data_IF_955417149802
#
_entry.id   IF_955417149802
#
_cell.length_a   1.000
_cell.length_b   1.000
_cell.length_c   1.000
_cell.angle_alpha   90.00
_cell.angle_beta   90.00
_cell.angle_gamma   90.00
#
_symmetry.space_group_name_H-M   'P 1'
#
loop_
_entity.id
_entity.type
_entity.pdbx_description
1 polymer ?
#
# COMPACT_ATOMS: atom_id res chain seq x y z
N UNK A 1 44.75 59.56 32.81
CA UNK A 1 45.23 61.40 31.67
C UNK A 1 46.46 60.42 30.72
N UNK A 2 46.85 60.04 29.47
CA UNK A 2 46.67 60.98 28.62
C UNK A 2 47.52 61.00 27.48
N UNK A 3 48.04 61.09 26.86
CA UNK A 3 46.86 60.70 25.72
C UNK A 3 47.39 59.58 24.96
N UNK A 4 47.20 59.19 23.97
CA UNK A 4 45.90 59.05 22.57
C UNK A 4 46.71 59.99 21.04
N UNK A 5 46.37 59.68 20.49
CA UNK A 5 46.55 59.89 18.84
C UNK A 5 47.87 59.48 17.75
N UNK A 6 47.97 59.44 16.58
CA UNK A 6 47.22 59.53 15.25
C UNK A 6 47.84 59.35 13.99
N UNK A 7 46.90 58.42 13.52
CA UNK A 7 47.51 57.98 11.80
C UNK A 7 48.15 58.50 10.87
N UNK A 8 49.03 57.89 10.02
CA UNK A 8 48.94 58.42 8.59
C UNK A 8 49.18 57.49 7.73
N UNK A 9 48.64 57.45 6.21
CA UNK A 9 48.37 57.94 5.45
C UNK A 9 48.37 56.53 4.35
N UNK A 10 47.58 55.98 3.55
CA UNK A 10 47.96 55.22 2.54
C UNK A 10 48.77 55.40 1.24
N UNK A 11 49.59 54.31 0.78
CA UNK A 11 49.74 54.77 -1.01
C UNK A 11 49.45 52.66 -1.75
N UNK A 12 48.85 53.71 -2.50
CA UNK A 12 48.22 52.40 -3.52
C UNK A 12 49.05 51.45 -4.43
N UNK A 13 48.49 50.17 -4.76
CA UNK A 13 49.52 49.63 -5.97
C UNK A 13 48.83 47.84 -6.01
N UNK A 14 47.28 47.84 -6.46
CA UNK A 14 46.58 46.83 -6.83
C UNK A 14 46.87 47.08 -8.56
N UNK A 15 47.32 45.73 -9.13
CA UNK A 15 47.07 45.34 -10.51
C UNK A 15 45.63 44.28 -10.06
N UNK A 16 44.25 44.71 -11.53
CA UNK A 16 43.27 43.72 -10.90
C UNK A 16 42.84 43.54 -12.44
N UNK A 17 43.14 42.49 -13.11
CA UNK A 17 42.39 41.81 -14.36
C UNK A 17 42.01 40.20 -14.43
N UNK A 18 40.81 40.33 -14.58
CA UNK A 18 40.07 39.07 -14.88
C UNK A 18 39.44 38.59 -16.37
N UNK A 19 40.03 37.78 -16.71
CA UNK A 19 39.63 37.57 -18.46
C UNK A 19 39.74 35.61 -18.16
N UNK A 20 38.61 34.81 -18.35
CA UNK A 20 37.76 34.07 -19.28
C UNK A 20 38.59 32.98 -19.35
N UNK A 21 38.03 31.75 -19.17
CA UNK A 21 39.05 30.01 -19.41
C UNK A 21 38.07 28.54 -18.90
N UNK A 22 36.82 28.64 -18.97
CA UNK A 22 35.82 27.42 -19.32
C UNK A 22 36.76 26.21 -19.17
N UNK A 23 37.07 25.21 -17.88
CA UNK A 23 36.87 23.58 -18.41
C UNK A 23 36.08 23.25 -17.00
N UNK A 24 35.53 22.34 -16.89
CA UNK A 24 34.87 20.95 -16.19
C UNK A 24 35.29 19.85 -15.86
N UNK A 25 35.60 19.94 -15.31
CA UNK A 25 35.50 18.23 -14.38
C UNK A 25 35.27 18.23 -12.80
N UNK A 26 34.15 17.75 -12.67
CA UNK A 26 33.35 17.47 -11.22
C UNK A 26 34.29 16.28 -10.19
N UNK A 27 35.25 16.00 -9.27
CA UNK A 27 35.20 15.46 -8.72
C UNK A 27 34.80 14.96 -7.31
N UNK A 28 34.17 13.95 -7.56
CA UNK A 28 33.62 12.73 -6.64
C UNK A 28 32.90 13.63 -5.43
N UNK A 29 31.81 13.94 -4.97
CA UNK A 29 30.98 13.59 -3.75
C UNK A 29 29.87 13.27 -3.84
N UNK A 30 29.79 11.65 -3.59
CA UNK A 30 28.65 11.37 -4.33
C UNK A 30 28.08 10.75 -2.26
N UNK A 31 26.57 12.13 -2.61
CA UNK A 31 26.24 12.38 -1.92
C UNK A 31 24.99 11.54 -1.78
N UNK A 32 25.50 9.79 -0.95
CA UNK A 32 24.41 8.93 -1.04
C UNK A 32 23.18 9.17 -0.37
N UNK A 33 22.06 10.28 -0.37
CA UNK A 33 21.00 10.36 0.68
C UNK A 33 20.66 8.86 1.05
N UNK A 34 20.94 8.38 2.22
CA UNK A 34 20.56 7.49 3.02
C UNK A 34 18.79 8.01 3.45
N UNK A 35 18.22 7.12 2.14
CA UNK A 35 16.98 7.40 2.39
C UNK A 35 16.39 6.69 3.52
N UNK A 36 15.94 7.00 4.40
CA UNK A 36 15.81 6.49 5.68
C UNK A 36 14.62 6.33 6.13
N UNK A 37 14.46 5.11 5.23
CA UNK A 37 13.00 4.01 5.03
C UNK A 37 12.33 4.60 6.60
N UNK A 38 10.92 5.40 5.60
CA UNK A 38 11.04 5.72 7.12
C UNK A 38 9.76 4.73 7.15
N UNK A 39 10.07 4.08 8.54
CA UNK A 39 8.91 3.26 9.42
C UNK A 39 8.26 4.18 10.09
N UNK A 40 7.01 4.95 9.86
CA UNK A 40 6.48 5.80 10.73
C UNK A 40 5.30 4.76 10.67
N UNK A 41 5.49 3.95 11.47
CA UNK A 41 4.98 3.01 12.60
C UNK A 41 4.68 3.51 13.84
N UNK A 42 3.67 4.46 14.23
CA UNK A 42 3.01 4.49 15.21
C UNK A 42 1.96 5.77 15.23
N UNK A 43 0.83 5.15 14.71
CA UNK A 43 -0.67 5.96 14.96
C UNK A 43 -1.69 4.49 15.03
N UNK A 44 -1.62 4.09 16.44
CA UNK A 44 -2.81 2.82 16.35
C UNK A 44 -2.79 2.01 15.09
N UNK A 45 -1.83 1.13 15.26
CA UNK A 45 -1.45 -0.14 13.87
C UNK A 45 -2.92 -1.06 14.21
N UNK A 46 -4.11 -0.97 13.48
CA UNK A 46 -5.47 -1.78 13.49
C UNK A 46 -4.47 -2.58 12.21
N UNK A 47 -4.09 -3.38 13.37
CA UNK A 47 -3.70 -4.75 12.39
C UNK A 47 -4.97 -5.56 11.79
N UNK A 48 -5.04 -5.60 10.05
CA UNK A 48 -6.30 -6.05 9.33
C UNK A 48 -6.18 -7.98 9.72
N UNK A 49 -7.04 -8.36 10.07
CA UNK A 49 -6.59 -9.90 10.63
C UNK A 49 -7.80 -10.67 9.98
N UNK A 50 -7.92 -11.41 9.30
CA UNK A 50 -8.67 -12.71 9.32
C UNK A 50 -9.16 -13.26 10.52
N UNK A 51 -10.52 -13.64 10.66
CA UNK A 51 -10.75 -14.64 11.71
C UNK A 51 -11.78 -15.65 10.84
N UNK A 52 -11.13 -16.81 10.90
CA UNK A 52 -12.57 -18.05 10.31
C UNK A 52 -13.70 -18.41 11.39
N UNK A 53 -14.37 -17.97 11.00
CA UNK A 53 -16.17 -17.88 11.42
C UNK A 53 -17.16 -18.95 10.94
N UNK A 54 -16.22 -19.49 9.96
CA UNK A 54 -17.27 -20.47 9.16
C UNK A 54 -18.21 -21.62 9.86
N UNK A 55 -18.08 -21.78 10.91
CA UNK A 55 -19.03 -22.67 12.05
C UNK A 55 -19.91 -21.76 12.68
N UNK A 56 -20.43 -20.41 12.49
CA UNK A 56 -20.99 -19.37 12.87
C UNK A 56 -22.26 -19.13 11.91
N UNK A 57 -21.73 -19.98 10.32
CA UNK A 57 -22.56 -19.79 8.84
C UNK A 57 -23.57 -20.76 8.48
N UNK A 58 -23.58 -22.36 9.52
CA UNK A 58 -24.06 -23.24 8.92
C UNK A 58 -24.83 -23.40 7.57
N UNK A 59 -26.06 -22.59 8.31
CA UNK A 59 -27.22 -22.62 6.80
C UNK A 59 -26.57 -22.29 5.73
N UNK A 60 -25.80 -21.13 5.60
CA UNK A 60 -25.03 -20.49 4.63
C UNK A 60 -23.98 -21.52 3.92
N UNK A 61 -23.09 -21.87 4.94
CA UNK A 61 -22.41 -23.38 4.04
C UNK A 61 -23.16 -24.43 3.44
N UNK A 62 -24.18 -24.45 4.35
CA UNK A 62 -24.91 -25.85 3.43
C UNK A 62 -25.48 -25.67 2.32
N UNK A 63 -26.34 -24.37 2.31
CA UNK A 63 -27.15 -23.66 1.37
C UNK A 63 -26.31 -23.58 0.02
N UNK A 64 -24.82 -23.08 0.03
CA UNK A 64 -24.10 -22.85 -1.03
C UNK A 64 -23.86 -24.02 -1.22
N UNK A 65 -23.23 -25.04 -0.70
CA UNK A 65 -22.70 -26.42 -0.80
C UNK A 65 -23.47 -27.05 -2.15
N UNK A 66 -25.15 -27.36 -0.77
CA UNK A 66 -26.46 -27.80 -1.66
C UNK A 66 -26.43 -27.50 -2.70
N UNK A 67 -26.37 -26.50 -3.16
CA UNK A 67 -27.71 -25.52 -4.07
C UNK A 67 -26.78 -24.48 -5.26
N UNK A 68 -25.37 -24.39 -5.22
CA UNK A 68 -24.27 -24.17 -5.94
C UNK A 68 -23.55 -25.39 -6.67
N UNK A 69 -22.13 -25.28 -7.20
CA UNK A 69 -21.27 -26.00 -8.14
C UNK A 69 -19.90 -25.74 -7.42
N UNK A 70 -20.16 -24.62 -5.57
CA UNK A 70 -19.08 -25.05 -4.75
C UNK A 70 -18.74 -25.92 -4.19
N UNK A 71 -17.38 -26.65 -3.99
CA UNK A 71 -16.70 -27.34 -3.53
C UNK A 71 -16.12 -27.13 -1.65
N UNK A 72 -15.85 -25.68 -2.03
CA UNK A 72 -15.31 -24.67 -0.21
C UNK A 72 -16.40 -23.96 -0.54
N UNK A 73 -16.43 -23.85 1.29
CA UNK A 73 -17.01 -22.24 1.40
C UNK A 73 -16.63 -22.20 2.45
N UNK A 74 -16.42 -20.59 2.87
CA UNK A 74 -15.82 -20.61 4.62
C UNK A 74 -16.34 -18.58 4.76
N UNK A 75 -16.33 -18.51 5.63
CA UNK A 75 -16.74 -17.37 6.42
C UNK A 75 -15.89 -16.83 7.21
N UNK A 76 -15.18 -15.48 6.75
CA UNK A 76 -14.38 -14.73 7.70
C UNK A 76 -14.89 -13.37 8.26
N UNK A 77 -14.46 -12.90 9.23
CA UNK A 77 -14.91 -11.36 9.89
C UNK A 77 -13.30 -10.80 9.47
N UNK A 78 -13.34 -9.51 8.98
CA UNK A 78 -12.44 -8.56 8.88
C UNK A 78 -12.86 -7.41 10.04
N UNK A 79 -12.55 -7.56 11.00
CA UNK A 79 -13.32 -6.29 11.99
C UNK A 79 -14.82 -6.68 11.56
N UNK A 80 -15.17 -5.49 11.22
CA UNK A 80 -17.29 -5.47 11.02
C UNK A 80 -17.56 -5.63 9.47
N UNK A 81 -16.61 -6.11 8.51
CA UNK A 81 -16.84 -6.63 7.76
C UNK A 81 -16.58 -8.26 7.52
N UNK A 82 -17.67 -9.07 6.97
CA UNK A 82 -18.20 -10.15 6.61
C UNK A 82 -17.46 -10.56 5.18
N UNK A 83 -16.23 -11.50 5.23
CA UNK A 83 -16.32 -12.17 3.94
C UNK A 83 -16.26 -13.34 3.79
N UNK A 84 -16.98 -13.77 2.69
CA UNK A 84 -17.40 -15.03 2.25
C UNK A 84 -16.82 -15.41 1.28
N UNK A 85 -15.81 -16.80 1.08
CA UNK A 85 -15.32 -17.26 0.13
C UNK A 85 -15.95 -18.29 -0.36
N UNK A 86 -15.79 -18.74 -1.77
CA UNK A 86 -16.01 -19.92 -2.33
C UNK A 86 -15.47 -20.26 -3.10
N UNK A 87 -15.18 -21.29 -3.72
CA UNK A 87 -14.45 -21.80 -4.57
C UNK A 87 -15.31 -23.05 -5.09
N UNK A 88 -14.92 -23.33 -6.60
CA UNK A 88 -15.36 -24.17 -7.67
C UNK A 88 -14.66 -24.85 -8.55
N UNK A 89 -14.30 -25.65 -9.00
CA UNK A 89 -13.61 -26.37 -10.22
C UNK A 89 -12.68 -25.52 -11.29
N UNK A 90 -13.55 -24.06 -11.31
CA UNK A 90 -13.38 -23.41 -12.24
C UNK A 90 -13.25 -22.07 -11.98
N UNK A 91 -13.76 -21.46 -10.47
CA UNK A 91 -13.83 -20.01 -10.27
C UNK A 91 -13.60 -20.11 -8.61
N UNK A 92 -13.19 -19.08 -8.32
CA UNK A 92 -13.07 -18.88 -6.35
C UNK A 92 -13.92 -17.21 -6.80
N UNK A 93 -15.02 -17.03 -5.85
CA UNK A 93 -15.43 -15.63 -5.59
C UNK A 93 -15.29 -15.21 -4.01
N UNK A 94 -14.86 -14.18 -4.11
CA UNK A 94 -14.81 -13.30 -2.81
C UNK A 94 -15.97 -12.15 -2.64
N UNK A 95 -16.73 -12.19 -1.65
CA UNK A 95 -17.58 -11.33 -1.18
C UNK A 95 -17.43 -10.83 0.06
N UNK A 96 -17.62 -9.26 0.08
CA UNK A 96 -16.86 -8.92 1.20
C UNK A 96 -18.04 -7.81 1.18
N UNK A 97 -18.96 -7.87 2.75
CA UNK A 97 -19.67 -6.80 3.23
C UNK A 97 -19.97 -6.19 4.20
N UNK A 98 -20.02 -5.24 4.30
CA UNK A 98 -20.32 -4.49 5.48
C UNK A 98 -21.76 -3.64 5.91
N UNK A 99 -21.88 -3.71 6.73
CA UNK A 99 -23.86 -3.20 7.16
C UNK A 99 -23.81 -1.67 7.45
N UNK A 100 -22.15 -1.12 7.65
CA UNK A 100 -22.36 0.55 7.85
C UNK A 100 -21.47 1.47 6.95
N UNK A 101 -20.63 1.01 6.22
CA UNK A 101 -20.13 1.57 5.53
C UNK A 101 -19.73 0.96 4.21
N UNK A 102 -19.50 1.48 2.81
CA UNK A 102 -18.47 1.06 1.90
C UNK A 102 -16.93 0.20 2.07
N UNK A 103 -16.99 -1.08 1.53
CA UNK A 103 -15.65 -2.05 1.51
C UNK A 103 -14.50 -0.98 0.78
N UNK A 104 -13.15 -0.65 1.71
CA UNK A 104 -12.22 0.20 1.46
C UNK A 104 -11.66 -0.58 0.22
N UNK A 105 -10.12 -0.16 -0.71
CA UNK A 105 -9.42 -0.83 -1.22
C UNK A 105 -8.69 -1.91 -0.66
N UNK A 106 -8.03 -1.06 0.62
CA UNK A 106 -6.96 -1.59 1.63
C UNK A 106 -7.67 -2.91 2.21
N UNK A 107 -8.98 -3.07 1.85
CA UNK A 107 -9.39 -4.52 2.72
C UNK A 107 -9.80 -5.45 1.61
N UNK A 108 -9.98 -5.02 0.12
CA UNK A 108 -10.35 -5.86 -1.22
C UNK A 108 -8.54 -6.54 -1.38
N UNK A 109 -7.82 -5.49 -1.10
CA UNK A 109 -6.40 -6.25 -1.10
C UNK A 109 -5.75 -7.16 -0.44
N UNK A 110 -6.09 -6.69 0.94
CA UNK A 110 -6.01 -7.48 1.82
C UNK A 110 -6.27 -8.81 1.84
N UNK A 111 -7.60 -9.08 1.44
CA UNK A 111 -8.40 -10.36 1.80
C UNK A 111 -7.68 -11.14 0.09
N UNK A 112 -7.87 -10.45 -1.06
CA UNK A 112 -7.31 -10.99 -1.41
C UNK A 112 -5.88 -11.67 -1.85
N UNK A 113 -5.42 -10.82 -0.95
CA UNK A 113 -4.07 -10.78 -0.88
C UNK A 113 -3.49 -12.12 -0.05
N UNK A 114 -4.71 -12.49 1.14
CA UNK A 114 -4.73 -13.85 1.85
C UNK A 114 -5.47 -14.77 1.04
N UNK A 115 -6.15 -14.34 0.85
CA UNK A 115 -7.21 -16.14 0.30
C UNK A 115 -6.89 -16.59 -1.25
N UNK A 116 -6.55 -15.85 -1.76
CA UNK A 116 -6.40 -16.18 -3.67
C UNK A 116 -5.06 -15.87 -4.14
N UNK A 117 -4.36 -15.45 -3.17
CA UNK A 117 -2.97 -14.78 -3.69
C UNK A 117 -2.85 -13.82 -5.01
N UNK A 118 -3.75 -12.90 -5.28
CA UNK A 118 -3.89 -12.42 -6.04
C UNK A 118 -4.50 -10.96 -5.88
N UNK A 119 -4.07 -9.64 -6.80
CA UNK A 119 -4.31 -8.27 -6.60
C UNK A 119 -5.44 -8.05 -6.95
N UNK A 120 -6.60 -7.07 -6.95
CA UNK A 120 -7.49 -6.41 -6.94
C UNK A 120 -7.84 -5.75 -8.85
N UNK A 121 -6.57 -6.10 -9.71
CA UNK A 121 -6.38 -5.80 -11.11
C UNK A 121 -5.88 -7.18 -11.51
N UNK A 122 -5.49 -8.31 -11.10
CA UNK A 122 -6.19 -10.01 -11.89
C UNK A 122 -7.62 -10.45 -11.69
N UNK A 123 -8.53 -9.62 -11.18
CA UNK A 123 -9.68 -10.32 -11.07
C UNK A 123 -11.00 -9.42 -11.53
N UNK A 124 -12.48 -10.06 -12.15
CA UNK A 124 -13.98 -9.31 -12.13
C UNK A 124 -14.00 -8.85 -10.66
N UNK A 125 -13.58 -7.21 -10.28
CA UNK A 125 -13.97 -6.29 -9.38
C UNK A 125 -15.18 -5.64 -9.68
N UNK A 126 -16.42 -6.30 -9.01
CA UNK A 126 -17.82 -5.34 -9.02
C UNK A 126 -17.80 -4.66 -7.54
N UNK A 127 -18.31 -3.61 -7.46
CA UNK A 127 -18.85 -2.62 -6.57
C UNK A 127 -20.18 -1.85 -6.17
N UNK A 128 -20.76 -2.47 -5.06
CA UNK A 128 -22.43 -1.87 -4.40
C UNK A 128 -22.19 -1.15 -3.46
N UNK A 129 -22.93 -0.29 -3.09
CA UNK A 129 -23.38 0.15 -1.74
C UNK A 129 -22.76 -0.92 -0.50
N UNK A 130 -22.23 -0.92 0.16
CA UNK A 130 -21.76 -2.13 1.30
C UNK A 130 -21.01 -3.42 1.30
N UNK A 131 -21.14 -3.52 -0.16
CA UNK A 131 -20.71 -5.06 -0.89
C UNK A 131 -19.34 -4.45 -1.86
N UNK A 132 -18.51 -5.56 -2.14
CA UNK A 132 -17.90 -5.86 -3.21
C UNK A 132 -17.27 -6.68 -3.11
N UNK A 133 -17.29 -7.45 -4.57
CA UNK A 133 -17.14 -8.76 -5.04
C UNK A 133 -15.85 -9.09 -6.04
N UNK A 134 -15.45 -9.98 -5.52
CA UNK A 134 -14.43 -10.42 -6.20
C UNK A 134 -14.43 -11.53 -7.09
N UNK A 135 -14.48 -11.57 -8.60
CA UNK A 135 -14.29 -12.89 -9.55
C UNK A 135 -13.25 -13.58 -10.01
N UNK A 136 -12.84 -14.94 -9.69
CA UNK A 136 -11.59 -15.50 -10.51
C UNK A 136 -11.88 -16.31 -11.41
N UNK A 137 -11.73 -16.14 -12.50
CA UNK A 137 -12.12 -17.47 -13.48
C UNK A 137 -10.89 -18.13 -14.02
N UNK A 138 -10.54 -19.49 -13.77
CA UNK A 138 -9.41 -20.05 -13.88
C UNK A 138 -10.15 -20.64 -15.44
N UNK A 139 -9.06 -20.39 -16.39
CA UNK A 139 -8.93 -20.95 -17.66
C UNK A 139 -8.76 -22.29 -17.91
N UNK A 140 -9.76 -23.40 -18.14
CA UNK A 140 -9.16 -24.63 -18.10
C UNK A 140 -8.25 -24.62 -19.12
N UNK A 141 -6.81 -25.30 -19.00
CA UNK A 141 -6.14 -26.10 -20.29
C UNK A 141 -6.40 -27.15 -20.57
N UNK A 142 -7.30 -26.37 -22.47
CA UNK A 142 -7.08 -27.22 -23.42
C UNK A 142 -6.39 -27.48 -24.18
#
# INVERSE_FOLDING_TARGET
MGTNHRTHNNRDGRPNFNTLGRFLHPLSSGSQSLYNKGNQTKKGLIVMRLVDITNSFPNLVQQQLAHTNAQLVQVYSLGQTTVIFTESPHHQEVVLRNERRNIQNAEIEYVLSQLTHRQPEDVELIRAPHVATATLRTKVAS
#
